data_IF_754677122856
#
_entry.id   IF_754677122856
#
_cell.length_a   1.000
_cell.length_b   1.000
_cell.length_c   1.000
_cell.angle_alpha   90.00
_cell.angle_beta   90.00
_cell.angle_gamma   90.00
#
_symmetry.space_group_name_H-M   'P 1'
#
loop_
_entity.id
_entity.type
_entity.pdbx_description
1 polymer ?
#
# COMPACT_ATOMS: atom_id res chain seq x y z
N UNK A 1 -3.80 4.84 12.57
CA UNK A 1 -4.50 6.00 11.85
C UNK A 1 -5.36 5.48 10.33
N UNK A 2 -6.63 5.94 10.23
CA UNK A 2 -7.64 4.97 9.12
C UNK A 2 -8.08 6.41 8.39
N UNK A 3 -8.07 6.42 6.63
CA UNK A 3 -8.42 7.47 5.77
C UNK A 3 -8.79 6.19 4.39
N UNK A 4 -9.70 6.85 3.71
CA UNK A 4 -9.74 6.51 2.53
C UNK A 4 -8.25 6.39 1.45
N UNK A 5 -8.15 5.45 0.51
CA UNK A 5 -7.31 5.71 0.04
C UNK A 5 -6.96 6.80 -0.57
N UNK A 6 -7.92 7.41 -1.56
CA UNK A 6 -8.25 8.43 -2.42
C UNK A 6 -8.12 9.94 -1.18
N UNK A 7 -8.53 10.08 -0.02
CA UNK A 7 -8.17 10.84 0.59
C UNK A 7 -6.63 11.11 1.28
N UNK A 8 -5.75 10.41 1.11
CA UNK A 8 -4.51 9.67 1.34
C UNK A 8 -3.67 10.09 0.41
N UNK A 9 -4.20 10.32 -0.99
CA UNK A 9 -3.50 10.98 -2.66
C UNK A 9 -3.66 12.23 -2.26
N UNK A 10 -5.23 12.70 -2.01
CA UNK A 10 -5.38 13.88 -1.91
C UNK A 10 -4.93 15.29 -0.87
N UNK A 11 -3.90 13.76 0.39
CA UNK A 11 -3.20 14.82 1.13
C UNK A 11 -2.03 15.23 0.73
N UNK A 12 -1.28 14.19 -0.31
CA UNK A 12 -0.21 14.17 -1.09
C UNK A 12 0.90 12.90 -0.31
N UNK A 13 -0.02 12.04 0.19
CA UNK A 13 1.19 10.99 0.74
C UNK A 13 1.27 9.78 -0.56
N UNK A 14 2.20 9.48 -0.51
CA UNK A 14 3.04 8.24 -1.68
C UNK A 14 3.10 6.81 -1.17
N UNK A 15 2.41 6.62 -1.24
CA UNK A 15 2.32 4.30 -1.39
C UNK A 15 3.03 4.33 -2.40
N UNK A 16 4.36 3.76 -1.66
CA UNK A 16 5.77 2.47 -1.33
C UNK A 16 4.94 1.21 -1.94
N UNK A 17 5.97 -0.16 -1.83
CA UNK A 17 5.70 -1.54 -2.17
C UNK A 17 7.19 -1.77 -1.51
N UNK A 18 7.29 -2.96 -1.17
CA UNK A 18 8.41 -4.03 -0.45
C UNK A 18 9.21 -3.66 -1.63
N UNK A 19 10.44 -4.04 -1.96
CA UNK A 19 11.21 -4.25 -3.37
C UNK A 19 11.07 -5.63 -2.95
N UNK A 20 10.55 -6.27 -4.59
CA UNK A 20 10.09 -7.63 -5.06
C UNK A 20 8.93 -8.18 -4.46
N UNK A 21 7.81 -7.48 -4.79
CA UNK A 21 6.66 -8.08 -3.93
C UNK A 21 6.35 -9.42 -4.79
N UNK A 22 5.74 -9.89 -3.59
CA UNK A 22 5.35 -11.48 -4.01
C UNK A 22 3.98 -11.39 -4.77
N UNK A 23 3.43 -11.11 -5.91
CA UNK A 23 1.97 -10.96 -6.20
C UNK A 23 1.77 -11.67 -6.92
N UNK A 24 0.67 -12.24 -7.25
CA UNK A 24 -0.05 -12.97 -7.68
C UNK A 24 -1.24 -12.50 -8.78
N UNK A 25 -0.81 -12.37 -10.33
CA UNK A 25 -1.34 -11.78 -11.34
C UNK A 25 -2.87 -12.45 -11.27
N UNK A 26 -3.06 -13.51 -11.05
CA UNK A 26 -4.82 -13.90 -11.22
C UNK A 26 -5.14 -13.28 -10.24
N UNK A 27 -4.72 -13.47 -8.92
CA UNK A 27 -5.69 -12.97 -7.68
C UNK A 27 -6.03 -11.46 -8.08
N UNK A 28 -4.54 -10.74 -8.74
CA UNK A 28 -4.91 -9.36 -9.22
C UNK A 28 -6.20 -9.27 -9.99
N UNK A 29 -6.35 -10.06 -10.79
CA UNK A 29 -7.62 -10.10 -11.88
C UNK A 29 -8.28 -10.26 -10.94
N UNK A 30 -9.22 -10.77 -10.03
CA UNK A 30 -9.91 -11.00 -9.47
C UNK A 30 -10.80 -9.67 -8.90
N UNK A 31 -9.19 -9.16 -7.88
CA UNK A 31 -9.68 -8.07 -7.19
C UNK A 31 -10.46 -7.09 -8.09
N UNK A 32 -9.64 -6.70 -9.11
CA UNK A 32 -10.38 -5.46 -10.21
C UNK A 32 -11.60 -6.05 -10.50
N UNK A 33 -11.83 -6.96 -10.69
CA UNK A 33 -13.05 -7.49 -10.70
C UNK A 33 -14.30 -7.16 -9.89
N UNK A 34 -13.72 -7.64 -8.72
CA UNK A 34 -14.68 -7.59 -7.51
C UNK A 34 -14.84 -5.93 -7.06
N UNK A 35 -13.70 -5.01 -7.07
CA UNK A 35 -13.44 -3.83 -7.24
C UNK A 35 -14.55 -2.96 -7.46
N UNK A 36 -14.48 -3.06 -8.96
CA UNK A 36 -15.53 -2.13 -9.77
C UNK A 36 -17.67 -2.85 -9.05
N UNK A 37 -18.04 -4.03 -8.41
CA UNK A 37 -19.20 -4.21 -7.90
C UNK A 37 -19.16 -4.20 -6.43
N UNK A 38 -17.74 -4.32 -5.51
CA UNK A 38 -18.02 -4.69 -4.11
C UNK A 38 -18.38 -2.68 -3.61
N UNK A 39 -19.38 -2.55 -2.78
CA UNK A 39 -19.56 -1.55 -2.27
C UNK A 39 -19.24 -1.56 -0.79
N UNK A 40 -19.05 -2.49 -0.13
CA UNK A 40 -18.64 -2.34 1.50
C UNK A 40 -17.32 -2.20 1.56
N UNK A 41 -17.02 -1.46 2.47
CA UNK A 41 -15.46 -1.59 3.16
C UNK A 41 -14.46 -1.92 2.48
N UNK A 42 -13.26 -2.02 2.10
CA UNK A 42 -12.19 -3.28 1.54
C UNK A 42 -10.84 -2.80 2.27
N UNK A 43 -10.07 -3.49 3.01
CA UNK A 43 -9.39 -2.74 3.88
C UNK A 43 -7.58 -2.89 3.52
N UNK A 44 -7.04 -1.72 3.43
CA UNK A 44 -5.48 -2.31 2.91
C UNK A 44 -4.37 -1.77 4.54
N UNK A 45 -3.47 -2.35 4.66
CA UNK A 45 -2.55 -2.11 5.69
C UNK A 45 -1.42 -1.17 5.41
N UNK A 46 -0.64 -0.12 5.84
CA UNK A 46 0.36 0.20 5.26
C UNK A 46 0.99 1.11 6.74
N UNK A 47 2.35 1.19 6.56
CA UNK A 47 3.00 1.55 8.04
C UNK A 47 4.28 2.64 6.99
N UNK A 48 4.21 3.57 7.96
CA UNK A 48 5.15 4.66 8.11
C UNK A 48 6.65 4.22 6.98
N UNK A 49 6.88 4.54 6.03
CA UNK A 49 8.48 4.45 5.36
C UNK A 49 9.75 4.33 6.28
N UNK A 50 9.64 5.49 6.81
CA UNK A 50 10.56 5.49 7.97
C UNK A 50 10.50 4.17 9.15
N UNK A 51 9.31 3.80 9.48
CA UNK A 51 9.47 2.78 10.29
C UNK A 51 9.66 1.07 9.61
N UNK A 52 9.13 0.97 8.43
CA UNK A 52 9.85 -0.09 7.83
C UNK A 52 11.26 -0.40 7.39
N UNK A 53 11.77 1.00 7.05
CA UNK A 53 13.03 0.78 6.85
C UNK A 53 14.48 0.62 8.26
N UNK A 54 13.76 1.37 9.38
CA UNK A 54 14.51 0.78 10.19
C UNK A 54 14.53 -0.17 10.94
N UNK A 55 13.33 -0.88 9.95
CA UNK A 55 13.22 -2.85 10.63
C UNK A 55 14.04 -3.25 9.65
N UNK A 56 15.20 -2.60 8.84
CA UNK A 56 15.65 -3.47 7.45
C UNK A 56 15.34 -3.99 6.53
N UNK A 57 13.60 -3.33 6.06
CA UNK A 57 13.67 -3.82 4.81
C UNK A 57 13.72 -2.70 4.53
N UNK A 58 13.66 -2.70 2.90
CA UNK A 58 13.80 -2.01 1.39
C UNK A 58 12.18 -2.14 0.62
N UNK A 59 11.99 -0.74 0.65
CA UNK A 59 10.73 -0.21 -0.47
C UNK A 59 10.93 0.47 -1.71
N UNK A 60 10.37 0.57 -2.62
CA UNK A 60 10.27 1.39 -4.03
C UNK A 60 8.86 2.16 -3.88
N UNK A 61 9.27 3.65 -4.27
CA UNK A 61 7.85 4.35 -4.42
C UNK A 61 7.05 3.90 -5.76
N UNK A 62 6.37 4.80 -6.51
CA UNK A 62 5.54 4.24 -7.56
C UNK A 62 6.14 4.01 -9.12
N UNK A 63 7.38 4.49 -9.10
CA UNK A 63 8.44 4.88 -10.47
C UNK A 63 9.40 3.85 -10.29
N UNK A 64 9.66 3.27 -9.32
CA UNK A 64 10.66 1.94 -8.78
C UNK A 64 11.55 2.42 -8.25
N UNK A 65 11.56 3.81 -7.92
CA UNK A 65 12.90 4.40 -7.29
C UNK A 65 13.34 3.81 -5.57
N UNK A 66 14.05 3.43 -5.39
CA UNK A 66 15.01 2.93 -3.80
C UNK A 66 14.27 4.42 -3.07
N UNK A 67 13.54 4.18 -1.71
CA UNK A 67 13.15 4.69 -0.87
C UNK A 67 13.96 4.48 0.28
N UNK A 68 14.53 5.35 0.32
CA UNK A 68 15.80 6.31 1.35
C UNK A 68 15.00 6.87 2.58
N UNK A 69 16.08 6.66 3.94
CA UNK A 69 15.72 7.35 4.96
C UNK A 69 16.10 9.00 4.95
N UNK A 70 16.95 9.18 3.96
CA UNK A 70 17.07 10.75 3.43
C UNK A 70 16.29 11.50 2.79
N UNK A 71 15.33 10.70 2.04
CA UNK A 71 14.26 11.17 1.81
C UNK A 71 13.41 12.56 2.24
N UNK A 72 13.31 13.68 1.26
CA UNK A 72 12.96 15.06 2.12
C UNK A 72 11.48 14.84 2.08
N UNK A 73 10.53 13.69 1.36
CA UNK A 73 9.26 13.55 1.55
C UNK A 73 9.02 11.79 2.59
N UNK A 74 10.09 11.62 3.04
CA UNK A 74 10.00 10.44 3.95
C UNK A 74 8.76 10.33 4.87
N UNK A 75 8.24 11.35 5.38
CA UNK A 75 7.07 11.11 6.16
C UNK A 75 5.69 11.10 5.74
N UNK A 76 5.49 11.70 4.07
CA UNK A 76 4.37 11.26 3.76
C UNK A 76 4.45 9.94 2.71
N UNK A 77 5.44 9.03 2.98
CA UNK A 77 5.56 8.26 2.11
C UNK A 77 4.87 6.49 3.20
N UNK A 78 3.97 5.57 2.61
CA UNK A 78 3.32 4.87 3.61
C UNK A 78 3.83 3.56 2.59
N UNK A 79 4.50 2.09 3.31
CA UNK A 79 4.98 1.19 2.73
C UNK A 79 3.48 0.53 2.65
N UNK A 80 2.74 -0.47 1.71
CA UNK A 80 2.13 -1.24 1.97
C UNK A 80 2.23 -2.53 2.32
N UNK A 81 1.70 -3.37 3.65
CA UNK A 81 2.53 -4.20 3.78
C UNK A 81 1.84 -5.35 3.65
N UNK A 82 0.69 -5.36 3.82
CA UNK A 82 -0.96 -6.39 3.60
C UNK A 82 -1.53 -6.26 2.11
N UNK A 83 -1.84 -7.35 1.57
CA UNK A 83 -2.37 -7.90 0.44
C UNK A 83 -2.61 -6.86 -1.01
N UNK A 84 -0.44 -6.78 -1.36
CA UNK A 84 -0.29 -6.34 -2.61
C UNK A 84 -0.61 -6.50 -3.93
N UNK A 85 -1.52 -7.49 -3.49
CA UNK A 85 -2.15 -7.60 -5.00
C UNK A 85 -3.49 -7.05 -5.41
N UNK A 86 -4.30 -7.00 -3.94
CA UNK A 86 -5.21 -5.94 -3.83
C UNK A 86 -4.96 -3.97 -4.38
N UNK A 87 -3.51 -4.11 -4.00
CA UNK A 87 -3.21 -2.54 -3.69
C UNK A 87 -2.71 -2.48 -5.40
N UNK A 88 -2.21 -3.80 -6.11
CA UNK A 88 -1.68 -3.51 -7.26
C UNK A 88 -3.10 -3.62 -8.70
N UNK A 89 -3.98 -4.42 -7.64
CA UNK A 89 -5.34 -4.06 -9.30
C UNK A 89 -5.74 -2.92 -8.76
N UNK A 90 -6.09 -2.05 -7.53
CA UNK A 90 -6.44 -0.47 -7.19
C UNK A 90 -5.51 0.24 -8.36
N UNK A 91 -4.13 0.32 -8.18
CA UNK A 91 -3.27 0.64 -9.10
C UNK A 91 -3.19 0.61 -10.75
N UNK A 92 -3.78 -0.37 -11.38
CA UNK A 92 -4.15 -0.59 -12.79
C UNK A 92 -5.68 -0.06 -13.31
N UNK A 93 -6.62 0.03 -12.20
CA UNK A 93 -8.09 0.16 -12.56
C UNK A 93 -8.13 1.85 -12.51
N UNK A 94 -8.01 3.02 -13.73
CA UNK A 94 -8.35 4.33 -13.53
C UNK A 94 -10.18 4.96 -13.34
N UNK A 95 -10.79 3.80 -13.38
CA UNK A 95 -12.46 3.83 -13.51
C UNK A 95 -13.15 3.69 -11.85
N UNK A 96 -11.99 3.05 -10.77
CA UNK A 96 -12.97 2.82 -9.70
C UNK A 96 -13.08 4.52 -8.97
N UNK A 97 -14.22 4.35 -8.62
CA UNK A 97 -14.82 5.47 -7.23
C UNK A 97 -13.84 4.62 -6.38
N UNK A 98 -12.97 4.59 -6.08
CA UNK A 98 -11.75 3.99 -4.84
C UNK A 98 -12.30 4.77 -3.09
N UNK A 99 -13.91 5.25 -3.69
CA UNK A 99 -13.77 5.81 -1.99
C UNK A 99 -14.42 4.77 -1.31
N UNK A 100 -14.43 3.24 -1.46
CA UNK A 100 -14.78 2.66 -0.06
C UNK A 100 -13.35 1.65 0.18
N UNK A 101 -12.73 2.12 -0.56
CA UNK A 101 -10.73 1.36 -0.18
C UNK A 101 -10.60 2.10 0.91
N UNK A 102 -10.10 1.41 2.16
CA UNK A 102 -9.66 1.96 3.36
C UNK A 102 -8.19 1.77 3.68
N UNK A 103 -6.89 2.34 3.93
CA UNK A 103 -6.31 2.60 4.34
C UNK A 103 -5.95 2.74 5.95
N UNK A 104 -5.39 1.57 6.23
CA UNK A 104 -5.32 1.74 8.14
C UNK A 104 -3.71 1.72 8.06
N UNK A 105 -2.95 2.68 9.07
CA UNK A 105 -1.68 2.97 9.02
C UNK A 105 -1.32 2.28 10.40
N UNK A 106 -0.76 1.19 10.35
CA UNK A 106 -0.57 0.51 11.47
C UNK A 106 0.64 0.97 12.33
N UNK A 107 1.32 1.05 13.87
CA UNK A 107 2.40 1.85 14.30
C UNK A 107 3.30 1.43 14.18
N UNK A 108 3.26 -0.08 14.02
CA UNK A 108 4.50 -1.07 13.69
C UNK A 108 4.52 -2.16 13.03
N UNK A 109 5.36 -3.16 12.63
CA UNK A 109 4.87 -4.14 11.92
C UNK A 109 5.01 -4.99 13.04
N UNK A 110 3.23 -6.27 13.19
CA UNK A 110 3.33 -7.29 14.08
C UNK A 110 4.59 -7.98 14.40
N UNK A 111 4.77 -8.27 15.05
CA UNK A 111 6.17 -9.37 15.35
C UNK A 111 5.94 -10.42 15.51
N UNK A 112 4.61 -11.11 15.69
CA UNK A 112 4.08 -12.31 15.42
C UNK A 112 3.86 -13.12 13.56
N UNK A 113 3.99 -11.90 12.81
CA UNK A 113 3.58 -12.38 11.69
C UNK A 113 5.19 -12.05 11.05
N UNK A 114 6.01 -13.48 10.13
CA UNK A 114 7.13 -13.35 9.31
C UNK A 114 6.89 -12.90 8.42
N UNK A 115 6.80 -11.38 7.82
CA UNK A 115 6.94 -10.86 6.78
C UNK A 115 7.94 -11.66 5.84
N UNK A 116 7.23 -11.99 4.66
CA UNK A 116 8.37 -12.09 3.40
C UNK A 116 7.36 -11.31 2.24
N UNK A 117 7.84 -10.29 2.15
CA UNK A 117 6.99 -9.29 1.08
C UNK A 117 7.55 -9.96 -0.29
#
# INVERSE_FOLDING_TARGET
MKKTYKQWITEDYIFCTPVNPKVDMMMVGSYRCNLKVHTREVMLEAISAEVFLRRGYKATDPDGISVTLLDSDLPKKLVIVEDLNLYLALQQETLLEDDNVVVEILNDLPRAKRWSF
#
